data_IF_514169124936
#
_entry.id   IF_514169124936
#
_cell.length_a   1.000
_cell.length_b   1.000
_cell.length_c   1.000
_cell.angle_alpha   90.00
_cell.angle_beta   90.00
_cell.angle_gamma   90.00
#
_symmetry.space_group_name_H-M   'P 1'
#
loop_
_entity.id
_entity.type
_entity.pdbx_description
1 polymer ?
#
# COMPACT_ATOMS: atom_id res chain seq x y z
N UNK A 1 36.51 -4.16 -61.58
CA UNK A 1 36.33 -3.05 -60.56
C UNK A 1 35.58 -3.62 -59.20
N UNK A 2 36.41 -4.07 -58.20
CA UNK A 2 35.46 -4.12 -56.91
C UNK A 2 34.81 -2.45 -56.73
N UNK A 3 33.44 -3.16 -56.20
CA UNK A 3 32.94 -2.15 -54.94
C UNK A 3 33.03 -2.19 -53.44
N UNK A 4 33.77 -1.36 -53.11
CA UNK A 4 34.09 -1.72 -51.41
C UNK A 4 32.87 -1.08 -50.85
N UNK A 5 32.12 -1.85 -50.30
CA UNK A 5 30.65 -1.31 -49.56
C UNK A 5 31.39 -0.57 -47.96
N UNK A 6 31.42 0.02 -47.83
CA UNK A 6 31.67 1.05 -46.72
C UNK A 6 30.20 0.99 -45.62
N UNK A 7 30.57 -0.07 -44.63
CA UNK A 7 29.62 0.11 -43.39
C UNK A 7 29.22 1.16 -42.64
N UNK A 8 28.66 1.95 -42.79
CA UNK A 8 28.48 3.07 -41.98
C UNK A 8 27.88 2.78 -40.54
N UNK A 9 28.78 2.55 -39.42
CA UNK A 9 28.21 1.73 -38.12
C UNK A 9 27.75 3.31 -37.77
N UNK A 10 26.52 3.65 -37.49
CA UNK A 10 26.03 4.83 -36.79
C UNK A 10 25.40 4.25 -35.74
N UNK A 11 26.38 4.48 -34.28
CA UNK A 11 26.69 4.46 -32.99
C UNK A 11 25.57 5.26 -32.91
N UNK A 12 23.94 4.59 -31.87
CA UNK A 12 22.93 5.74 -31.66
C UNK A 12 23.37 5.91 -30.37
N UNK A 13 23.68 7.50 -29.78
CA UNK A 13 24.15 7.69 -28.80
C UNK A 13 22.53 8.05 -28.25
N UNK A 14 22.11 7.14 -27.28
CA UNK A 14 20.89 7.04 -26.44
C UNK A 14 21.24 8.41 -25.50
N UNK A 15 20.83 9.14 -26.00
CA UNK A 15 20.98 10.23 -24.32
C UNK A 15 20.85 9.76 -23.23
N UNK A 16 21.42 9.35 -22.47
CA UNK A 16 21.85 9.09 -20.91
C UNK A 16 20.57 10.24 -19.93
N UNK A 17 19.03 10.09 -20.50
CA UNK A 17 18.69 12.11 -20.15
C UNK A 17 17.38 11.71 -20.10
N UNK A 18 16.87 10.44 -19.51
CA UNK A 18 15.32 9.98 -19.21
C UNK A 18 15.67 8.91 -18.69
N UNK A 19 16.34 8.66 -16.93
CA UNK A 19 15.83 8.17 -16.32
C UNK A 19 14.66 8.76 -15.88
N UNK A 20 13.67 7.76 -16.47
CA UNK A 20 12.24 8.21 -15.39
C UNK A 20 12.66 8.26 -13.91
N UNK A 21 12.28 9.38 -13.39
CA UNK A 21 11.84 9.45 -11.92
C UNK A 21 10.65 8.55 -11.88
N UNK A 22 11.23 7.49 -11.58
CA UNK A 22 10.49 6.38 -10.84
C UNK A 22 9.44 7.27 -10.26
N UNK A 23 8.01 7.43 -10.49
CA UNK A 23 7.25 7.60 -9.63
C UNK A 23 7.03 7.53 -8.50
N UNK A 24 7.88 7.60 -7.08
CA UNK A 24 7.56 6.97 -6.05
C UNK A 24 6.47 6.04 -5.48
N UNK A 25 6.23 4.74 -5.26
CA UNK A 25 4.95 3.73 -5.39
C UNK A 25 3.94 4.57 -4.77
N UNK A 26 3.06 4.70 -6.26
CA UNK A 26 1.52 6.00 -5.81
C UNK A 26 0.70 4.99 -4.98
N UNK A 27 0.99 3.94 -4.43
CA UNK A 27 0.22 2.60 -3.70
C UNK A 27 0.50 3.31 -1.74
N UNK A 28 0.46 2.67 -1.12
CA UNK A 28 0.35 2.38 0.08
C UNK A 28 1.99 2.00 0.31
N UNK A 29 2.48 2.90 1.42
CA UNK A 29 3.65 2.76 2.01
C UNK A 29 4.28 1.84 2.49
N UNK A 30 4.19 0.61 2.25
CA UNK A 30 3.97 -0.88 3.44
C UNK A 30 5.42 -0.67 4.07
N UNK A 31 6.36 -0.54 3.39
CA UNK A 31 7.87 -0.49 3.87
C UNK A 31 8.29 0.49 4.25
N UNK A 32 9.61 0.29 5.18
CA UNK A 32 10.86 0.99 5.36
C UNK A 32 12.11 0.59 5.00
N UNK A 33 12.87 0.88 5.45
CA UNK A 33 14.50 0.68 5.43
C UNK A 33 15.17 -0.71 5.86
N UNK A 34 14.49 -1.13 7.01
CA UNK A 34 14.77 -2.59 7.06
C UNK A 34 14.12 -3.68 6.48
N UNK A 35 14.89 -4.58 5.51
CA UNK A 35 15.00 -5.76 5.05
C UNK A 35 13.88 -6.85 5.63
N UNK A 36 14.37 -6.99 6.89
CA UNK A 36 13.44 -8.34 7.71
C UNK A 36 12.30 -7.64 7.77
N UNK A 37 12.31 -6.24 8.50
CA UNK A 37 10.94 -6.05 9.02
C UNK A 37 9.89 -6.10 7.80
N UNK A 38 10.33 -5.76 6.45
CA UNK A 38 9.95 -5.98 5.19
C UNK A 38 9.27 -6.75 4.83
N UNK A 39 10.12 -8.01 4.71
CA UNK A 39 9.47 -9.39 5.25
C UNK A 39 8.89 -9.67 5.94
N UNK A 40 8.81 -9.41 7.36
CA UNK A 40 7.69 -9.79 8.44
C UNK A 40 6.25 -9.21 7.42
N UNK A 41 6.44 -7.82 7.48
CA UNK A 41 5.56 -7.10 6.74
C UNK A 41 4.51 -7.91 5.64
N UNK A 42 5.34 -8.29 4.20
CA UNK A 42 4.73 -8.79 3.02
C UNK A 42 4.20 -10.66 3.75
N UNK A 43 4.51 -11.10 4.81
CA UNK A 43 4.36 -12.19 5.27
C UNK A 43 2.99 -12.19 6.13
N UNK A 44 2.96 -11.11 6.94
CA UNK A 44 1.84 -10.14 7.69
C UNK A 44 0.42 -10.28 6.78
N UNK A 45 0.68 -9.99 5.41
CA UNK A 45 -0.74 -9.27 4.90
C UNK A 45 -0.80 -10.71 3.81
N UNK A 46 -0.15 -11.16 3.51
CA UNK A 46 -0.60 -12.92 3.35
C UNK A 46 -1.76 -13.25 4.32
N UNK A 47 -1.12 -13.76 5.67
CA UNK A 47 -1.73 -14.22 6.47
C UNK A 47 -3.01 -13.56 6.90
N UNK A 48 -3.22 -12.19 7.06
CA UNK A 48 -4.33 -11.00 6.99
C UNK A 48 -5.45 -11.57 6.14
N UNK A 49 -4.45 -11.83 5.03
CA UNK A 49 -5.26 -11.49 3.49
C UNK A 49 -6.30 -13.19 3.18
N UNK A 50 -5.58 -14.18 4.00
CA UNK A 50 -6.03 -15.74 4.29
C UNK A 50 -6.78 -15.29 5.42
N UNK A 51 -7.30 -14.92 6.55
CA UNK A 51 -8.05 -14.05 7.71
C UNK A 51 -7.02 -15.35 9.34
N UNK A 52 -5.77 -15.47 8.73
CA UNK A 52 -4.64 -15.74 9.65
C UNK A 52 -4.34 -14.38 11.06
N UNK A 53 -5.34 -14.21 11.54
CA UNK A 53 -5.59 -13.30 12.07
C UNK A 53 -3.92 -13.27 13.44
N UNK A 54 -4.08 -14.26 14.04
CA UNK A 54 -2.85 -14.13 14.70
C UNK A 54 -1.58 -14.23 14.71
N UNK A 55 -1.44 -15.02 13.08
CA UNK A 55 0.04 -14.97 12.60
C UNK A 55 -0.05 -13.42 11.82
N UNK A 56 -0.85 -12.90 11.51
CA UNK A 56 -0.67 -11.56 10.87
C UNK A 56 -0.25 -10.67 12.04
N UNK A 57 -1.18 -10.68 13.30
CA UNK A 57 -1.08 -9.64 14.26
C UNK A 57 0.82 -9.65 14.70
N UNK A 58 1.08 -11.51 14.90
CA UNK A 58 2.75 -11.34 15.59
C UNK A 58 3.83 -10.90 14.25
N UNK A 59 3.01 -10.96 12.93
CA UNK A 59 4.70 -10.88 12.58
C UNK A 59 4.08 -8.94 12.16
N UNK A 60 3.22 -8.37 12.42
CA UNK A 60 3.09 -7.16 11.58
C UNK A 60 3.49 -6.47 13.42
N UNK A 61 3.27 -6.71 14.45
CA UNK A 61 4.06 -6.53 15.62
C UNK A 61 5.59 -6.42 15.58
N UNK A 62 6.16 -7.81 15.39
CA UNK A 62 7.54 -7.43 15.38
C UNK A 62 8.09 -6.81 14.09
N UNK A 63 7.06 -6.22 13.35
CA UNK A 63 7.75 -5.63 11.90
C UNK A 63 8.21 -3.99 12.70
N UNK A 64 6.73 -3.73 13.37
CA UNK A 64 6.85 -2.36 13.98
C UNK A 64 7.81 -2.39 14.98
N UNK A 65 8.11 -3.48 15.70
CA UNK A 65 8.97 -3.29 16.85
C UNK A 65 10.70 -3.27 16.30
N UNK A 66 10.31 -3.66 15.16
CA UNK A 66 12.15 -3.66 13.98
C UNK A 66 12.66 -2.95 14.07
N UNK A 67 11.40 -1.91 13.07
CA UNK A 67 11.64 -0.86 12.45
C UNK A 67 10.15 -0.13 12.73
N UNK A 68 10.69 1.28 13.34
CA UNK A 68 9.39 1.83 14.35
C UNK A 68 9.14 3.44 13.47
N UNK A 69 9.38 3.05 12.24
CA UNK A 69 9.09 4.06 10.89
C UNK A 69 7.35 3.44 10.38
N UNK A 70 7.47 2.41 10.50
CA UNK A 70 6.65 1.52 9.63
C UNK A 70 4.75 2.05 9.99
N UNK A 71 4.17 3.25 9.28
CA UNK A 71 2.72 3.45 10.18
C UNK A 71 1.76 2.58 9.07
N UNK A 72 1.91 1.58 8.12
CA UNK A 72 0.64 1.15 7.71
C UNK A 72 1.11 -0.42 8.39
N UNK A 73 1.62 -0.85 8.74
CA UNK A 73 1.13 -2.17 10.14
C UNK A 73 0.70 -1.81 10.95
N UNK A 74 0.91 -0.76 11.73
CA UNK A 74 0.05 -0.23 12.80
C UNK A 74 -1.58 0.44 12.81
N UNK A 75 -1.87 0.40 10.87
CA UNK A 75 -3.28 0.31 10.64
C UNK A 75 -4.19 -0.76 10.95
N UNK A 76 -2.96 -1.82 10.61
CA UNK A 76 -3.95 -3.23 10.60
C UNK A 76 -4.11 -4.05 11.89
N UNK A 77 -2.76 -3.78 12.90
CA UNK A 77 -2.55 -3.54 14.38
C UNK A 77 -3.91 -3.21 15.42
N UNK A 78 -4.27 -2.02 15.06
CA UNK A 78 -5.81 -0.93 15.52
C UNK A 78 -6.70 -1.93 15.55
N UNK A 79 -7.07 -2.70 13.84
CA UNK A 79 -7.98 -2.96 14.14
C UNK A 79 -7.91 -4.61 14.60
N UNK A 80 -7.18 -5.37 14.84
CA UNK A 80 -6.52 -6.46 15.42
C UNK A 80 -6.27 -6.69 17.15
N UNK A 81 -6.43 -5.27 17.16
CA UNK A 81 -6.26 -4.49 18.73
C UNK A 81 -7.66 -4.55 19.76
N UNK A 82 -7.54 -4.28 20.55
CA UNK A 82 -8.70 -3.82 21.83
C UNK A 82 -7.84 -2.83 22.76
N UNK A 83 -8.88 -2.01 23.55
CA UNK A 83 -8.22 -1.10 24.79
C UNK A 83 -6.85 -0.62 24.17
N UNK A 84 -5.92 -0.45 25.38
CA UNK A 84 -5.14 0.67 24.91
C UNK A 84 -3.84 0.45 23.73
N UNK A 85 -4.13 -0.78 23.45
CA UNK A 85 -3.38 -0.94 22.41
C UNK A 85 -3.91 -0.60 20.87
N UNK A 86 -5.26 -0.71 20.89
CA UNK A 86 -6.15 -0.43 19.91
C UNK A 86 -5.59 1.67 19.54
N UNK A 87 -5.81 2.12 20.65
CA UNK A 87 -5.72 3.27 20.28
C UNK A 87 -4.11 3.82 20.25
N UNK A 88 -2.99 3.04 21.04
CA UNK A 88 -1.34 3.07 20.83
C UNK A 88 -1.36 2.87 19.15
N UNK A 89 -1.98 2.20 18.16
CA UNK A 89 -1.83 1.86 17.20
C UNK A 89 -1.90 3.19 16.28
N UNK A 90 -3.23 3.20 16.65
CA UNK A 90 -4.07 4.03 16.13
C UNK A 90 -3.42 5.81 16.15
N UNK A 91 -2.42 6.26 17.28
CA UNK A 91 -1.86 7.05 17.39
C UNK A 91 -0.68 7.05 16.47
N UNK A 92 0.37 6.51 16.60
CA UNK A 92 1.37 6.12 15.93
C UNK A 92 0.83 5.82 14.11
N UNK A 93 0.02 5.12 13.92
CA UNK A 93 -0.35 5.64 12.61
C UNK A 93 -0.50 6.69 11.79
N UNK A 94 -1.29 7.78 12.99
CA UNK A 94 -1.35 9.11 12.41
C UNK A 94 -0.42 9.96 12.63
N UNK A 95 0.66 9.81 13.48
CA UNK A 95 2.04 10.25 13.28
C UNK A 95 2.79 10.06 12.57
N UNK A 96 3.31 8.76 12.09
CA UNK A 96 4.25 8.08 11.55
C UNK A 96 3.33 8.11 9.69
N UNK A 97 2.53 8.91 9.18
CA UNK A 97 1.92 8.64 8.00
C UNK A 97 2.10 10.44 8.01
N UNK A 98 2.31 10.89 9.20
CA UNK A 98 3.18 12.87 8.50
C UNK A 98 4.27 12.72 7.42
N UNK A 99 3.95 13.15 6.33
CA UNK A 99 4.84 13.41 4.51
C UNK A 99 4.77 12.52 4.46
N UNK A 100 4.28 11.27 4.42
CA UNK A 100 4.06 10.10 3.60
C UNK A 100 2.85 10.68 2.15
N UNK A 101 2.36 9.70 1.37
CA UNK A 101 1.78 9.83 -0.16
C UNK A 101 0.52 10.20 0.16
N UNK A 102 -0.34 11.05 -0.61
CA UNK A 102 -1.96 10.74 -0.36
C UNK A 102 -2.46 9.40 0.21
N UNK A 103 -2.03 8.53 -1.25
CA UNK A 103 -2.93 7.22 -0.26
C UNK A 103 -2.39 6.39 1.06
N UNK A 104 -1.15 6.80 0.89
CA UNK A 104 -0.72 6.40 2.38
C UNK A 104 -1.99 7.04 3.31
N UNK A 105 -1.85 8.67 3.69
CA UNK A 105 -3.31 9.43 4.34
C UNK A 105 -4.19 8.81 4.24
N UNK A 106 -4.28 8.16 3.23
CA UNK A 106 -6.23 7.83 2.96
C UNK A 106 -6.51 6.51 3.47
N UNK A 107 -5.43 5.72 3.44
CA UNK A 107 -5.70 4.60 4.04
C UNK A 107 -5.46 4.21 5.80
N UNK A 108 -4.69 5.47 6.46
CA UNK A 108 -4.56 5.87 7.54
C UNK A 108 -5.88 6.55 8.19
N UNK A 109 -6.49 7.57 7.47
CA UNK A 109 -8.10 8.18 7.56
C UNK A 109 -9.25 6.97 7.80
N UNK A 110 -9.00 5.77 7.37
CA UNK A 110 -9.58 4.56 7.37
C UNK A 110 -10.12 4.57 9.08
N UNK A 111 -9.11 4.57 9.94
CA UNK A 111 -9.62 4.45 11.42
C UNK A 111 -10.01 5.44 12.15
N UNK A 112 -10.78 6.10 10.67
CA UNK A 112 -11.40 7.39 11.72
C UNK A 112 -13.30 6.90 11.36
N UNK A 113 -13.28 5.74 10.46
CA UNK A 113 -14.21 5.72 10.16
C UNK A 113 -15.00 4.59 11.31
N UNK A 114 -15.68 5.09 12.12
CA UNK A 114 -16.36 4.16 13.68
C UNK A 114 -17.81 3.87 12.80
N UNK A 115 -18.47 3.49 14.26
CA UNK A 115 -19.93 2.65 13.93
C UNK A 115 -20.73 3.89 13.62
N UNK A 116 -20.35 5.18 14.32
CA UNK A 116 -20.97 6.50 14.53
C UNK A 116 -20.65 7.19 13.44
N UNK A 117 -20.13 6.77 12.36
CA UNK A 117 -19.74 7.91 11.50
C UNK A 117 -21.20 7.39 10.33
N UNK A 118 -21.59 9.25 10.01
CA UNK A 118 -23.03 9.04 9.14
C UNK A 118 -22.43 8.42 7.71
N UNK A 119 -23.27 7.46 7.25
CA UNK A 119 -23.12 6.89 5.62
C UNK A 119 -21.74 6.35 5.74
N UNK A 120 -21.50 5.81 7.02
CA UNK A 120 -20.56 4.45 7.48
C UNK A 120 -20.01 4.01 5.88
N UNK A 121 -20.77 3.28 5.11
CA UNK A 121 -20.36 2.42 4.24
C UNK A 121 -19.80 3.29 2.95
N UNK A 122 -20.37 4.10 2.99
CA UNK A 122 -19.90 5.57 1.69
C UNK A 122 -19.01 5.62 1.74
N UNK A 123 -18.52 6.17 2.60
CA UNK A 123 -17.28 7.12 3.40
C UNK A 123 -16.31 5.84 3.09
N UNK A 124 -16.38 4.95 3.94
CA UNK A 124 -15.37 3.27 3.71
C UNK A 124 -14.97 3.34 2.31
N UNK A 125 -16.49 3.27 0.67
CA UNK A 125 -16.10 2.55 -0.38
C UNK A 125 -15.72 3.64 -1.18
N UNK A 126 -15.86 4.95 -1.32
CA UNK A 126 -15.36 6.47 -1.63
C UNK A 126 -13.94 6.38 -1.12
N UNK A 127 -13.42 5.69 -0.13
CA UNK A 127 -11.98 6.12 0.56
C UNK A 127 -11.30 4.87 -0.61
N UNK A 128 -11.56 3.84 -0.29
CA UNK A 128 -11.04 2.80 -1.39
C UNK A 128 -10.97 3.03 -2.53
N UNK A 129 -12.31 3.48 -3.26
CA UNK A 129 -12.36 4.31 -4.87
C UNK A 129 -11.08 5.38 -4.86
N UNK A 130 -11.30 6.10 -3.80
CA UNK A 130 -10.40 7.26 -4.60
C UNK A 130 -8.80 6.76 -4.35
N UNK A 131 -8.37 6.04 -3.31
CA UNK A 131 -7.17 5.04 -3.46
C UNK A 131 -6.46 4.26 -4.76
N UNK A 132 -7.65 3.41 -5.16
CA UNK A 132 -7.52 2.84 -6.46
C UNK A 132 -7.02 4.07 -7.43
N UNK A 133 -7.94 4.86 -7.28
CA UNK A 133 -8.21 6.24 -8.55
C UNK A 133 -6.75 6.79 -8.81
N UNK A 134 -6.07 6.94 -7.36
CA UNK A 134 -4.85 7.61 -7.20
C UNK A 134 -3.46 6.26 -7.84
N UNK A 135 -3.93 5.72 -7.42
CA UNK A 135 -3.35 4.17 -7.15
C UNK A 135 -3.69 3.01 -8.10
N UNK A 136 -4.05 3.08 -9.26
CA UNK A 136 -4.81 1.47 -9.98
C UNK A 136 -3.83 0.59 -10.11
N UNK A 137 -2.29 0.91 -10.09
CA UNK A 137 -1.62 -0.20 -10.01
C UNK A 137 -0.84 -0.30 -9.03
N UNK A 138 -1.57 -0.28 -7.67
CA UNK A 138 -1.06 -0.48 -6.30
C UNK A 138 -0.91 -1.54 -6.01
N UNK A 139 -1.04 -1.89 -4.26
CA UNK A 139 -0.62 -2.99 -4.11
C UNK A 139 -1.84 -3.97 -4.66
N UNK A 140 -1.81 -5.12 -4.02
CA UNK A 140 -3.00 -5.93 -4.21
C UNK A 140 -3.94 -5.90 -3.29
N UNK A 141 -3.37 -5.21 -1.69
CA UNK A 141 -4.08 -4.97 -0.73
C UNK A 141 -5.47 -4.08 -1.05
N UNK A 142 -4.70 -3.16 -2.06
CA UNK A 142 -5.89 -1.77 -2.52
C UNK A 142 -6.75 -2.61 -3.34
N UNK A 143 -6.21 -3.09 -4.45
CA UNK A 143 -7.33 -3.45 -5.46
C UNK A 143 -8.09 -4.48 -4.81
N UNK A 144 -8.06 -5.63 -3.70
CA UNK A 144 -8.50 -6.28 -3.46
C UNK A 144 -9.94 -5.80 -2.47
N UNK A 145 -9.58 -4.74 -1.80
CA UNK A 145 -10.46 -3.56 -0.73
C UNK A 145 -11.33 -2.77 -1.83
N UNK A 146 -10.92 -1.97 -2.59
CA UNK A 146 -11.77 -1.54 -3.56
C UNK A 146 -12.30 -2.62 -4.56
N UNK A 147 -12.19 -3.67 -5.07
CA UNK A 147 -13.22 -4.83 -5.39
C UNK A 147 -14.45 -4.78 -4.17
N UNK A 148 -13.99 -5.31 -3.52
CA UNK A 148 -15.10 -5.36 -2.09
C UNK A 148 -15.93 -4.56 -2.11
N UNK A 149 -15.51 -3.05 -1.92
CA UNK A 149 -16.21 -2.17 -2.05
C UNK A 149 -17.22 -1.86 -2.74
N UNK A 150 -17.25 -2.39 -4.26
CA UNK A 150 -18.65 -2.22 -4.64
C UNK A 150 -19.42 -3.06 -4.53
N UNK A 151 -21.06 -2.83 -4.41
CA UNK A 151 -22.41 -3.18 -4.11
C UNK A 151 -22.47 -4.67 -4.91
N UNK A 152 -22.38 -4.14 -6.49
CA UNK A 152 -22.72 -5.45 -6.99
C UNK A 152 -21.93 -6.29 -7.48
N UNK A 153 -22.32 -7.82 -7.32
CA UNK A 153 -21.49 -8.97 -7.22
C UNK A 153 -20.69 -8.95 -8.71
N UNK A 154 -21.55 -8.55 -9.72
CA UNK A 154 -21.65 -8.76 -10.97
C UNK A 154 -19.72 -7.88 -11.09
N UNK A 155 -20.49 -6.47 -10.59
CA UNK A 155 -18.87 -5.47 -10.95
C UNK A 155 -17.82 -5.52 -10.58
N UNK A 156 -17.85 -6.76 -8.83
CA UNK A 156 -17.39 -7.93 -8.36
C UNK A 156 -16.15 -9.02 -9.07
N UNK A 157 -16.44 -9.13 -10.13
CA UNK A 157 -16.29 -10.55 -10.63
C UNK A 157 -15.62 -9.84 -11.88
N UNK A 158 -15.57 -9.05 -12.76
CA UNK A 158 -15.00 -8.78 -13.98
C UNK A 158 -13.51 -7.72 -14.31
N UNK A 159 -12.99 -7.59 -12.83
CA UNK A 159 -11.82 -7.05 -12.71
C UNK A 159 -11.11 -8.28 -12.06
#
# INVERSE_FOLDING_TARGET
MKATLKLFLIVLLIPVGLVSQQTEAQGIMWRGEDDTANYMVWQAIDHNMNIEREKAYTLFDAAVTKDTTLFAPHVVLEMLSNGDMREHHKAEAKKLVEGKNEVSKLYVSLLDITRETENREDVWRSTWKKMYELAPEGSYFVQFNYARSREDVKERIME
#
